data_IF_533159915209
#
_entry.id   IF_533159915209
#
_cell.length_a   1.000
_cell.length_b   1.000
_cell.length_c   1.000
_cell.angle_alpha   90.00
_cell.angle_beta   90.00
_cell.angle_gamma   90.00
#
_symmetry.space_group_name_H-M   'P 1'
#
loop_
_entity.id
_entity.type
_entity.pdbx_description
1 polymer ?
#
# COMPACT_ATOMS: atom_id res chain seq x y z
N UNK A 1 -7.91 17.51 -42.65
CA UNK A 1 -9.63 18.14 -42.71
C UNK A 1 -9.25 19.41 -41.21
N UNK A 2 -9.54 20.40 -41.52
CA UNK A 2 -9.77 21.15 -40.07
C UNK A 2 -11.22 21.51 -40.03
N UNK A 3 -11.33 20.72 -39.14
CA UNK A 3 -12.85 20.71 -38.74
C UNK A 3 -12.91 21.77 -37.42
N UNK A 4 -14.04 22.70 -37.15
CA UNK A 4 -14.35 22.81 -36.22
C UNK A 4 -15.06 22.16 -35.08
N UNK A 5 -14.37 22.10 -34.12
CA UNK A 5 -14.61 21.22 -32.63
C UNK A 5 -14.87 21.85 -31.64
N UNK A 6 -16.52 21.62 -31.66
CA UNK A 6 -17.12 22.10 -30.52
C UNK A 6 -17.28 21.76 -29.26
N UNK A 7 -16.62 21.76 -28.19
CA UNK A 7 -16.47 21.53 -27.02
C UNK A 7 -17.33 21.93 -26.01
N UNK A 8 -18.85 21.27 -25.42
CA UNK A 8 -19.47 21.49 -24.61
C UNK A 8 -20.05 20.97 -23.00
N UNK A 9 -20.04 20.88 -22.01
CA UNK A 9 -20.92 20.52 -20.81
C UNK A 9 -18.91 19.56 -20.04
N UNK A 10 -18.38 20.81 -20.22
CA UNK A 10 -16.88 20.32 -19.87
C UNK A 10 -17.12 20.27 -17.69
N UNK A 11 -16.71 19.52 -17.43
CA UNK A 11 -16.67 19.35 -16.00
C UNK A 11 -15.65 18.26 -15.44
N UNK A 12 -14.89 18.52 -14.27
CA UNK A 12 -14.34 18.07 -13.33
C UNK A 12 -14.91 17.27 -12.28
N UNK A 13 -14.43 15.37 -12.40
CA UNK A 13 -14.91 15.06 -11.38
C UNK A 13 -13.85 14.57 -10.43
N UNK A 14 -14.02 15.30 -9.31
CA UNK A 14 -13.38 14.21 -7.64
C UNK A 14 -13.41 13.39 -7.60
N UNK A 15 -12.14 12.22 -7.03
CA UNK A 15 -12.49 10.98 -7.15
C UNK A 15 -11.74 10.75 -5.88
N UNK A 16 -12.67 10.49 -4.38
CA UNK A 16 -11.74 10.09 -3.56
C UNK A 16 -12.38 9.89 -2.65
N UNK A 17 -12.04 8.95 -1.53
CA UNK A 17 -12.65 8.09 -0.68
C UNK A 17 -13.24 9.09 0.15
N UNK A 18 -14.54 8.44 0.52
CA UNK A 18 -15.31 9.33 1.21
C UNK A 18 -16.01 8.62 3.03
N UNK A 19 -15.60 7.65 3.35
CA UNK A 19 -15.21 7.02 4.16
C UNK A 19 -14.69 7.08 5.25
N UNK A 20 -14.30 8.56 5.84
CA UNK A 20 -13.64 9.31 6.81
C UNK A 20 -13.96 9.88 8.24
N UNK A 21 -15.65 9.22 8.38
CA UNK A 21 -16.07 10.31 9.30
C UNK A 21 -15.94 9.51 10.87
N UNK A 22 -15.38 8.44 10.98
CA UNK A 22 -15.72 7.23 12.00
C UNK A 22 -14.71 8.71 13.25
N UNK A 23 -13.55 8.95 13.17
CA UNK A 23 -12.51 10.10 13.98
C UNK A 23 -12.75 11.09 13.57
N UNK A 24 -12.41 11.95 14.72
CA UNK A 24 -12.81 13.50 14.80
C UNK A 24 -11.40 13.94 15.91
N UNK A 25 -10.71 14.79 15.80
CA UNK A 25 -9.83 15.66 16.42
C UNK A 25 -10.40 16.99 16.43
N UNK A 26 -9.78 17.95 18.04
CA UNK A 26 -9.32 19.05 17.51
C UNK A 26 -8.67 19.21 18.98
N UNK A 27 -8.46 20.92 19.04
CA UNK A 27 -7.61 21.09 20.03
C UNK A 27 -7.44 22.29 20.72
N UNK A 28 -7.24 22.67 21.35
CA UNK A 28 -6.70 24.35 21.09
C UNK A 28 -5.69 25.22 20.49
N UNK A 29 -5.03 24.36 19.66
CA UNK A 29 -3.95 24.82 18.99
C UNK A 29 -4.19 24.43 17.31
N UNK A 30 -5.01 25.93 16.97
CA UNK A 30 -5.10 25.87 15.51
C UNK A 30 -4.05 25.23 14.54
N UNK A 31 -2.75 25.67 14.80
CA UNK A 31 -2.10 24.68 13.71
C UNK A 31 -1.96 23.34 13.63
N UNK A 32 -2.01 22.61 14.98
CA UNK A 32 -2.26 20.73 15.08
C UNK A 32 -3.62 20.80 14.40
N UNK A 33 -4.85 21.14 14.63
CA UNK A 33 -6.21 21.11 13.75
C UNK A 33 -5.70 21.28 11.96
N UNK A 34 -5.18 22.31 11.67
CA UNK A 34 -4.98 22.56 10.59
C UNK A 34 -4.17 21.20 9.99
N UNK A 35 -3.39 20.38 10.81
CA UNK A 35 -2.16 19.56 10.13
C UNK A 35 -3.24 17.97 10.05
N UNK A 36 -4.01 18.43 10.97
CA UNK A 36 -5.33 16.81 11.12
C UNK A 36 -5.77 17.39 9.91
N UNK A 37 -6.61 18.32 9.51
CA UNK A 37 -7.26 18.04 8.60
C UNK A 37 -6.64 17.90 7.03
N UNK A 38 -5.38 18.29 7.25
CA UNK A 38 -4.61 17.99 5.52
C UNK A 38 -4.38 16.95 5.57
N UNK A 39 -4.25 15.59 6.71
CA UNK A 39 -3.59 14.73 6.74
C UNK A 39 -4.98 13.82 6.52
N UNK A 40 -6.30 13.82 7.07
CA UNK A 40 -7.42 13.16 6.48
C UNK A 40 -8.09 13.73 5.01
N UNK A 41 -7.12 14.68 4.55
CA UNK A 41 -7.61 15.05 2.86
C UNK A 41 -6.87 14.18 2.18
N UNK A 42 -5.66 14.31 2.75
CA UNK A 42 -4.49 12.97 2.32
C UNK A 42 -4.54 11.95 2.20
N UNK A 43 -5.02 11.59 3.50
CA UNK A 43 -5.60 9.93 3.30
C UNK A 43 -6.84 9.65 2.44
N UNK A 44 -7.65 10.91 2.08
CA UNK A 44 -8.81 10.41 1.21
C UNK A 44 -8.48 10.31 -0.11
N UNK A 45 -7.60 11.11 -0.47
CA UNK A 45 -7.11 10.93 -2.26
C UNK A 45 -5.93 9.70 -2.17
N UNK A 46 -5.38 9.33 -1.08
CA UNK A 46 -4.16 8.25 -1.41
C UNK A 46 -4.92 6.80 -1.12
N UNK A 47 -5.88 6.50 -0.23
CA UNK A 47 -6.65 5.24 0.21
C UNK A 47 -8.18 5.34 -0.77
N UNK A 48 -8.23 4.71 -1.95
CA UNK A 48 -9.48 4.60 -2.88
C UNK A 48 -9.97 3.65 -2.94
N UNK A 49 -9.47 2.37 -3.80
CA UNK A 49 -9.33 0.76 -3.75
C UNK A 49 -8.17 0.14 -3.46
N UNK A 50 -6.92 1.04 -2.83
CA UNK A 50 -5.93 0.17 -2.53
C UNK A 50 -5.35 1.68 -1.81
N UNK A 51 -4.48 1.48 -1.10
CA UNK A 51 -3.55 2.39 -0.67
C UNK A 51 -2.52 2.99 -1.53
N UNK A 52 -2.27 4.14 -1.95
CA UNK A 52 -1.36 4.74 -2.92
C UNK A 52 -0.46 5.67 -1.83
N UNK A 53 0.84 5.58 -2.58
CA UNK A 53 1.68 6.63 -2.31
C UNK A 53 1.53 8.30 -2.38
N UNK A 54 1.02 8.32 -3.78
CA UNK A 54 0.39 9.52 -4.34
C UNK A 54 -0.28 9.85 -4.78
N UNK A 55 -1.54 10.71 -4.98
CA UNK A 55 -2.38 10.88 -5.74
C UNK A 55 -2.37 10.85 -7.45
N UNK A 56 -1.17 11.45 -7.37
CA UNK A 56 -1.23 11.86 -9.21
C UNK A 56 0.36 11.41 -9.87
N UNK A 57 1.21 11.04 -9.74
CA UNK A 57 2.65 10.78 -10.14
C UNK A 57 2.24 9.24 -10.73
N UNK A 58 2.43 8.43 -9.37
CA UNK A 58 2.82 7.14 -9.61
C UNK A 58 1.45 6.44 -9.55
N UNK A 59 0.78 6.45 -8.10
CA UNK A 59 -0.81 5.99 -7.52
C UNK A 59 -0.45 4.77 -8.21
N UNK A 60 0.31 4.00 -7.23
CA UNK A 60 0.79 2.65 -6.76
C UNK A 60 0.81 2.53 -5.42
N UNK A 61 0.51 0.91 -5.11
CA UNK A 61 0.61 0.34 -3.70
C UNK A 61 1.82 0.07 -3.58
N UNK A 62 2.84 1.00 -2.60
CA UNK A 62 3.66 0.62 -2.38
C UNK A 62 3.65 0.68 -0.77
N UNK A 63 4.26 -0.97 -0.62
CA UNK A 63 4.20 -1.79 0.51
C UNK A 63 4.90 -0.70 1.88
N UNK A 64 5.99 -0.28 1.60
CA UNK A 64 6.01 0.92 3.15
C UNK A 64 5.11 1.53 3.46
N UNK A 65 5.06 2.45 2.18
CA UNK A 65 3.86 3.44 2.26
C UNK A 65 2.39 3.18 2.70
N UNK A 66 2.18 1.46 2.51
CA UNK A 66 1.14 1.33 2.79
C UNK A 66 0.69 0.93 4.48
N UNK A 67 2.19 0.04 4.78
CA UNK A 67 2.07 0.45 6.34
C UNK A 67 1.75 0.86 7.39
N UNK A 68 2.28 2.42 6.61
CA UNK A 68 1.56 3.84 7.49
C UNK A 68 0.37 3.82 7.34
N UNK A 69 0.18 3.88 6.23
CA UNK A 69 -1.46 4.45 5.64
C UNK A 69 -2.46 3.24 6.03
N UNK A 70 -2.05 1.89 6.44
CA UNK A 70 -3.26 1.01 6.70
C UNK A 70 -3.62 1.53 8.53
N UNK A 71 -2.50 1.84 9.21
CA UNK A 71 -2.44 2.12 10.88
C UNK A 71 -3.33 2.89 11.11
N UNK A 72 -3.61 4.11 10.17
CA UNK A 72 -4.40 4.94 10.36
C UNK A 72 -6.32 4.58 9.62
N UNK A 73 -6.13 3.83 8.68
CA UNK A 73 -7.73 3.70 8.11
C UNK A 73 -8.79 3.57 8.87
N UNK A 74 -8.46 2.14 10.08
CA UNK A 74 -9.78 1.16 10.61
C UNK A 74 -9.78 2.50 11.54
N UNK A 75 -9.15 3.48 12.14
CA UNK A 75 -9.40 4.81 12.98
C UNK A 75 -10.88 5.84 12.00
N UNK A 76 -10.00 6.18 11.04
CA UNK A 76 -10.69 6.99 10.17
C UNK A 76 -11.68 6.45 9.29
N UNK A 77 -12.22 5.19 8.68
CA UNK A 77 -13.20 4.50 8.27
C UNK A 77 -14.13 3.52 9.00
N UNK A 78 -13.56 2.96 10.18
CA UNK A 78 -14.20 1.62 10.85
C UNK A 78 -14.65 0.80 10.19
N UNK A 79 -13.93 0.37 9.27
CA UNK A 79 -13.43 -0.94 8.17
C UNK A 79 -12.28 -1.60 7.83
N UNK A 80 -11.93 -2.65 7.69
CA UNK A 80 -10.75 -2.49 6.59
C UNK A 80 -10.68 -3.04 5.20
N UNK A 81 -11.77 -2.05 4.48
CA UNK A 81 -12.08 -2.94 3.20
C UNK A 81 -10.76 -2.63 2.23
N UNK A 82 -10.24 -1.61 2.31
CA UNK A 82 -9.29 -0.77 1.55
C UNK A 82 -8.12 -1.50 1.76
N UNK A 83 -7.35 -2.20 2.88
CA UNK A 83 -6.48 -3.01 3.93
C UNK A 83 -6.56 -4.45 2.96
N UNK A 84 -7.79 -4.73 3.52
CA UNK A 84 -8.22 -6.41 2.40
C UNK A 84 -7.87 -6.54 1.06
N UNK A 85 -8.41 -5.41 -0.47
CA UNK A 85 -8.09 -5.25 -0.79
C UNK A 85 -7.12 -5.60 -1.22
N UNK A 86 -5.76 -4.21 -0.36
CA UNK A 86 -4.48 -4.59 -1.02
C UNK A 86 -3.84 -5.22 -1.03
N UNK A 87 -4.13 -6.20 0.39
CA UNK A 87 -3.46 -7.88 0.21
C UNK A 87 -4.10 -8.42 -0.17
N UNK A 88 -5.19 -8.69 -0.70
CA UNK A 88 -5.88 -9.33 -1.65
C UNK A 88 -5.18 -9.42 -2.90
N UNK A 89 -4.66 -7.99 -3.62
CA UNK A 89 -3.98 -8.19 -4.94
C UNK A 89 -2.55 -9.19 -4.73
N UNK A 90 -1.98 -9.73 -3.47
CA UNK A 90 -1.19 -9.55 -3.07
C UNK A 90 -0.97 -11.94 -3.56
N UNK A 91 -2.15 -11.76 -3.09
CA UNK A 91 -2.51 -13.31 -3.57
C UNK A 91 -3.03 -13.65 -5.28
N UNK A 92 -3.38 -12.55 -6.17
CA UNK A 92 -4.16 -12.87 -7.46
C UNK A 92 -2.21 -13.37 -7.87
N UNK A 93 -1.38 -12.96 -8.22
CA UNK A 93 -0.11 -13.38 -9.42
C UNK A 93 0.22 -14.92 -8.63
N UNK A 94 0.75 -15.80 -9.17
CA UNK A 94 1.18 -16.92 -8.86
C UNK A 94 2.77 -16.34 -8.55
N UNK A 95 2.92 -15.66 -9.58
CA UNK A 95 4.32 -15.06 -9.37
C UNK A 95 4.40 -13.58 -10.09
N UNK A 96 5.45 -12.81 -9.59
CA UNK A 96 5.35 -11.07 -10.15
C UNK A 96 6.31 -11.49 -11.29
N UNK A 97 6.17 -10.35 -11.91
CA UNK A 97 6.98 -10.30 -13.58
C UNK A 97 8.29 -9.72 -13.05
N UNK A 98 9.74 -10.03 -13.80
CA UNK A 98 11.11 -9.96 -13.78
C UNK A 98 11.66 -9.69 -12.70
N UNK A 99 10.87 -10.12 -11.26
CA UNK A 99 12.03 -10.07 -10.15
C UNK A 99 11.72 -11.10 -9.75
N UNK A 100 12.79 -11.88 -9.08
CA UNK A 100 13.71 -13.11 -8.46
C UNK A 100 12.34 -13.68 -7.64
N UNK A 101 12.48 -15.58 -7.65
CA UNK A 101 11.27 -15.83 -6.94
C UNK A 101 11.27 -15.79 -5.52
N UNK A 102 10.08 -15.80 -5.23
CA UNK A 102 10.29 -15.14 -3.10
C UNK A 102 9.95 -14.07 -3.47
N UNK A 103 10.80 -12.85 -4.14
CA UNK A 103 10.54 -11.74 -3.19
C UNK A 103 9.28 -11.17 -4.39
N UNK A 104 9.29 -10.10 -3.37
CA UNK A 104 7.93 -8.93 -3.35
C UNK A 104 8.02 -8.09 -4.33
N UNK A 105 6.95 -7.32 -5.16
CA UNK A 105 7.42 -6.26 -6.02
C UNK A 105 7.37 -5.09 -4.70
N UNK A 106 7.92 -4.23 -4.84
CA UNK A 106 7.97 -2.69 -3.99
C UNK A 106 6.87 -2.08 -3.88
N UNK A 107 5.99 -2.45 -5.30
CA UNK A 107 4.50 -1.09 -5.54
C UNK A 107 3.48 -2.52 -6.08
N UNK A 108 2.38 -2.63 -5.57
CA UNK A 108 1.78 -3.54 -6.47
C UNK A 108 0.02 -3.53 -5.95
N UNK A 109 -0.79 -3.00 -6.58
CA UNK A 109 -0.69 -3.55 -8.17
C UNK A 109 0.00 -2.15 -8.95
N UNK A 110 0.75 -1.99 -9.75
CA UNK A 110 1.49 -1.06 -10.56
C UNK A 110 1.92 -1.77 -11.87
N UNK A 111 2.70 -0.06 -12.52
CA UNK A 111 3.05 -0.33 -14.22
C UNK A 111 4.83 -0.97 -13.65
N UNK A 112 5.25 -0.91 -12.41
CA UNK A 112 6.20 -1.18 -12.53
C UNK A 112 7.17 -2.37 -12.83
N UNK A 113 6.99 -2.54 -13.80
CA UNK A 113 7.64 -4.76 -14.19
C UNK A 113 8.85 -4.14 -14.66
N UNK A 114 9.55 -3.90 -14.68
CA UNK A 114 11.06 -3.42 -15.27
C UNK A 114 12.26 -4.76 -14.49
N UNK A 115 12.30 -5.18 -13.18
CA UNK A 115 12.84 -6.38 -12.92
C UNK A 115 13.06 -4.97 -11.60
N UNK A 116 12.77 -4.05 -11.49
CA UNK A 116 13.68 -3.53 -9.92
C UNK A 116 12.38 -3.71 -8.98
N UNK A 117 13.42 -3.53 -7.63
CA UNK A 117 12.70 -4.10 -6.46
C UNK A 117 13.14 -3.51 -5.23
N UNK A 118 12.39 -3.19 -4.10
CA UNK A 118 13.68 -2.68 -3.14
C UNK A 118 13.35 -3.86 -1.66
N UNK A 119 14.25 -4.67 -1.60
CA UNK A 119 14.57 -5.57 -0.46
C UNK A 119 13.19 -5.07 0.56
N UNK A 120 13.79 -4.05 1.40
CA UNK A 120 13.48 -3.55 2.36
C UNK A 120 11.56 -3.28 2.28
N UNK A 121 11.53 -3.07 1.04
CA UNK A 121 9.61 -2.44 1.42
C UNK A 121 8.87 -3.72 1.05
N UNK A 122 9.78 -5.12 1.07
CA UNK A 122 9.09 -6.72 0.79
C UNK A 122 9.10 -6.92 1.99
N UNK A 123 10.15 -6.24 2.92
CA UNK A 123 9.86 -7.00 4.32
C UNK A 123 9.03 -5.79 4.85
N UNK A 124 8.52 -5.08 5.17
CA UNK A 124 7.02 -4.10 5.62
C UNK A 124 6.07 -5.19 5.14
N UNK A 125 5.75 -5.61 3.99
CA UNK A 125 4.28 -6.83 4.01
C UNK A 125 4.58 -7.61 5.41
N UNK A 126 5.75 -8.41 5.52
CA UNK A 126 5.50 -9.29 6.67
C UNK A 126 5.14 -8.86 8.20
N UNK A 127 5.31 -7.37 8.40
CA UNK A 127 5.07 -6.53 9.58
C UNK A 127 3.35 -6.04 9.62
N UNK A 128 3.10 -5.34 7.91
CA UNK A 128 1.51 -5.27 7.89
C UNK A 128 0.91 -6.13 7.85
N UNK A 129 1.28 -7.40 7.86
CA UNK A 129 0.71 -8.65 8.24
C UNK A 129 0.05 -8.67 9.47
N UNK A 130 0.78 -8.40 10.60
CA UNK A 130 1.27 -8.91 11.78
C UNK A 130 0.06 -7.84 12.12
N UNK A 131 0.30 -6.42 11.74
CA UNK A 131 -0.65 -5.57 12.11
C UNK A 131 -2.01 -5.60 11.80
N UNK A 132 -2.35 -6.11 10.61
CA UNK A 132 -3.62 -6.69 10.04
C UNK A 132 -4.45 -7.43 10.91
N UNK A 133 -3.38 -8.94 11.02
CA UNK A 133 -4.48 -9.76 11.92
C UNK A 133 -4.24 -9.35 13.71
N UNK A 134 -3.84 -8.25 14.12
CA UNK A 134 -3.80 -7.92 15.41
C UNK A 134 -5.43 -6.97 14.86
N UNK A 135 -5.63 -5.82 13.86
CA UNK A 135 -6.89 -5.52 14.22
C UNK A 135 -8.02 -6.08 13.38
N UNK A 136 -8.13 -6.93 12.62
CA UNK A 136 -9.12 -7.38 11.64
C UNK A 136 -8.87 -8.74 12.08
N UNK A 137 -8.65 -9.65 12.74
CA UNK A 137 -8.47 -10.89 13.20
C UNK A 137 -8.51 -12.13 12.10
N UNK A 138 -8.12 -11.51 10.97
CA UNK A 138 -8.66 -12.30 9.97
C UNK A 138 -7.02 -13.14 9.45
N UNK A 139 -7.89 -14.28 10.29
CA UNK A 139 -7.12 -15.59 10.01
C UNK A 139 -6.74 -16.08 8.40
N UNK A 140 -7.90 -16.16 8.09
CA UNK A 140 -8.10 -16.55 6.90
C UNK A 140 -7.25 -16.03 5.72
N UNK A 141 -6.89 -14.46 5.65
CA UNK A 141 -5.96 -14.01 4.44
C UNK A 141 -4.54 -14.23 4.94
N UNK A 142 -4.22 -14.10 6.24
CA UNK A 142 -2.63 -14.47 6.69
C UNK A 142 -2.34 -15.86 6.00
N UNK A 143 -3.32 -16.65 6.08
CA UNK A 143 -3.22 -18.35 5.98
C UNK A 143 -2.91 -18.40 4.64
N UNK A 144 -3.90 -17.81 3.70
CA UNK A 144 -3.62 -17.40 2.25
C UNK A 144 -2.26 -16.85 2.08
N UNK A 145 -2.00 -15.71 2.55
CA UNK A 145 -0.86 -15.37 2.64
C UNK A 145 0.42 -16.31 2.71
N UNK A 146 0.70 -16.93 3.59
CA UNK A 146 1.84 -17.33 4.56
C UNK A 146 2.60 -18.23 3.49
N UNK A 147 2.25 -19.26 2.27
CA UNK A 147 2.90 -18.72 1.37
C UNK A 147 4.64 -18.11 0.60
N UNK A 148 3.53 -17.09 0.77
CA UNK A 148 4.00 -15.75 -0.07
C UNK A 148 5.44 -15.12 0.63
N UNK A 149 5.11 -14.77 1.92
CA UNK A 149 5.92 -14.78 3.23
C UNK A 149 6.86 -16.03 3.13
N UNK A 150 6.41 -17.47 3.33
CA UNK A 150 7.84 -18.25 3.26
C UNK A 150 8.75 -18.08 2.42
N UNK A 151 8.51 -17.72 1.42
CA UNK A 151 8.99 -18.08 0.15
C UNK A 151 9.92 -16.31 -0.24
N UNK A 152 9.33 -15.10 0.58
CA UNK A 152 10.08 -14.21 0.77
C UNK A 152 11.14 -14.22 1.79
N UNK A 153 10.89 -14.99 2.79
CA UNK A 153 12.14 -15.44 4.09
C UNK A 153 12.92 -16.35 3.38
N UNK A 154 12.48 -17.39 2.73
CA UNK A 154 13.56 -18.30 1.84
C UNK A 154 14.17 -17.47 1.39
N UNK A 155 13.75 -16.64 0.55
CA UNK A 155 14.70 -15.47 -0.21
C UNK A 155 15.41 -15.18 0.13
N UNK A 156 15.35 -14.12 1.21
CA UNK A 156 16.14 -13.39 2.69
C UNK A 156 17.55 -14.16 3.44
N UNK A 157 17.16 -15.20 3.34
CA UNK A 157 17.83 -16.56 3.84
C UNK A 157 19.28 -16.55 3.36
N UNK A 158 18.78 -16.65 2.01
CA UNK A 158 20.08 -16.57 1.09
C UNK A 158 21.33 -15.83 1.09
N UNK A 159 21.17 -14.41 1.81
CA UNK A 159 22.11 -13.36 1.87
C UNK A 159 22.51 -13.19 3.51
N UNK A 160 21.96 -14.29 4.84
CA UNK A 160 22.14 -14.50 6.29
C UNK A 160 23.89 -14.29 5.78
N UNK A 161 24.36 -14.04 6.41
CA UNK A 161 25.90 -13.62 7.18
C UNK A 161 26.21 -14.55 8.29
N UNK A 162 27.09 -14.67 8.70
CA UNK A 162 27.63 -15.38 10.01
C UNK A 162 27.01 -14.92 11.28
N UNK A 163 26.78 -13.58 11.33
CA UNK A 163 26.33 -12.97 12.14
C UNK A 163 24.78 -12.57 11.94
N UNK A 164 23.77 -13.53 11.14
CA UNK A 164 22.94 -13.72 11.50
C UNK A 164 21.73 -12.33 10.28
N UNK A 165 22.98 -11.44 10.07
CA UNK A 165 22.67 -9.92 9.33
C UNK A 165 22.39 -10.44 7.74
N UNK A 166 21.70 -9.81 6.74
CA UNK A 166 21.69 -9.87 5.93
C UNK A 166 22.80 -9.21 4.80
N UNK A 167 22.91 -9.48 4.27
CA UNK A 167 24.54 -8.59 3.51
C UNK A 167 24.33 -9.37 1.65
N UNK A 168 24.47 -7.77 0.74
CA UNK A 168 24.68 -8.08 -0.37
C UNK A 168 23.54 -8.27 -1.20
N UNK A 169 22.46 -7.93 -0.65
CA UNK A 169 20.67 -7.98 -1.31
C UNK A 169 21.01 -7.51 -2.67
N UNK A 170 20.74 -8.02 -3.49
CA UNK A 170 20.23 -7.73 -4.54
C UNK A 170 19.21 -6.75 -5.29
N UNK A 171 19.58 -5.50 -5.49
CA UNK A 171 19.00 -4.33 -6.07
C UNK A 171 18.43 -3.46 -5.06
N UNK A 172 18.62 -1.97 -5.41
CA UNK A 172 17.35 -1.07 -4.70
C UNK A 172 17.66 -0.50 -5.86
#
# INVERSE_FOLDING_TARGET
>A
EKGDCKVSDFYIRQYVNSDVARASFSCDNGGINKIYKAAVETYKQNALDIFMDCPSRERAGWLCDSYFTARVAFDLSGNHLIETNFLENYLLPEKFLNIPQGMLPMCYPSDHVNGNFIPNWAMWFVIELEEYLARSNDRQMIKALEPKVNALLDYFARYENEDELLENLEKW
#
